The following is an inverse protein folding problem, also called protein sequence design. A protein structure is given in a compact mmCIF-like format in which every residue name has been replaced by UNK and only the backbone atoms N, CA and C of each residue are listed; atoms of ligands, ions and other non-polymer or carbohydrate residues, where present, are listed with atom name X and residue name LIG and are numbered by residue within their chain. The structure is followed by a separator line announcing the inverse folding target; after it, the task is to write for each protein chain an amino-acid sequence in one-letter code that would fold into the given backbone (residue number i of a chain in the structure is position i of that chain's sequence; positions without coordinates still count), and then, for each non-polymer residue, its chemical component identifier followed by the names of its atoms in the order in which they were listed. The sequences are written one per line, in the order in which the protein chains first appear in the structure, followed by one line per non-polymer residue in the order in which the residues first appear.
data_IF_064048386552
#
_entry.id   IF_064048386552
#
_cell.length_a   1.000
_cell.length_b   1.000
_cell.length_c   1.000
_cell.angle_alpha   90.00
_cell.angle_beta   90.00
_cell.angle_gamma   90.00
#
_symmetry.space_group_name_H-M   'P 1'
#
loop_
_entity.id
_entity.type
_entity.pdbx_description
1 polymer ?
#
# COMPACT_ATOMS: atom_id res chain seq x y z
N UNK A 1 -29.36 22.48 -2.66
CA UNK A 1 -28.37 22.32 -3.01
C UNK A 1 -27.84 22.26 -4.32
N UNK A 2 -27.19 22.82 -4.50
CA UNK A 2 -27.18 23.40 -5.89
C UNK A 2 -26.27 22.29 -6.81
N UNK A 3 -26.77 21.95 -8.20
CA UNK A 3 -25.71 21.10 -9.26
C UNK A 3 -24.73 21.11 -9.03
N UNK A 4 -23.55 21.97 -8.95
CA UNK A 4 -22.58 22.59 -8.49
C UNK A 4 -21.87 21.68 -7.42
N UNK A 5 -22.85 21.29 -6.34
CA UNK A 5 -22.21 20.58 -5.14
C UNK A 5 -22.74 18.78 -5.13
N UNK A 6 -23.74 18.48 -6.25
CA UNK A 6 -23.52 17.19 -6.40
C UNK A 6 -22.22 16.30 -7.21
N UNK A 7 -22.00 17.10 -7.84
CA UNK A 7 -20.71 17.22 -8.58
C UNK A 7 -19.40 16.33 -7.94
N UNK A 8 -18.72 17.05 -6.66
CA UNK A 8 -18.28 17.26 -5.82
C UNK A 8 -18.01 16.01 -4.91
N UNK A 9 -18.91 15.02 -5.05
CA UNK A 9 -19.11 14.06 -4.38
C UNK A 9 -19.22 12.87 -4.99
N UNK A 10 -19.13 13.13 -5.90
CA UNK A 10 -18.42 11.91 -7.25
C UNK A 10 -17.30 11.75 -7.16
N UNK A 11 -17.04 10.00 -7.48
CA UNK A 11 -15.08 9.92 -7.85
C UNK A 11 -14.91 10.38 -9.61
N UNK A 12 -13.76 11.16 -9.32
CA UNK A 12 -13.19 11.34 -10.78
C UNK A 12 -12.18 9.87 -11.07
N UNK A 13 -11.93 9.16 -10.33
CA UNK A 13 -11.15 8.13 -11.00
C UNK A 13 -11.05 7.10 -9.54
N UNK A 14 -11.29 5.87 -9.73
CA UNK A 14 -11.37 4.85 -9.38
C UNK A 14 -10.35 3.96 -9.30
N UNK A 15 -9.41 3.01 -8.56
CA UNK A 15 -8.14 2.15 -9.09
C UNK A 15 -8.17 1.10 -7.59
N UNK A 16 -8.25 -0.19 -8.52
CA UNK A 16 -8.27 -1.51 -7.41
C UNK A 16 -6.86 -1.93 -7.50
N UNK A 17 -5.99 -1.71 -6.66
CA UNK A 17 -4.50 -2.59 -6.31
C UNK A 17 -5.22 -3.65 -6.08
N UNK A 18 -5.35 -5.02 -6.07
CA UNK A 18 -5.38 -6.19 -6.26
C UNK A 18 -4.12 -7.00 -4.81
N UNK A 19 -3.06 -6.31 -5.55
CA UNK A 19 -1.59 -7.05 -4.96
C UNK A 19 -1.46 -5.54 -3.57
N UNK A 20 -1.98 -5.05 -3.68
CA UNK A 20 -1.40 -4.12 -2.28
C UNK A 20 -2.42 -4.25 -1.25
N UNK A 21 -4.03 -4.86 -1.87
CA UNK A 21 -5.03 -5.19 -1.01
C UNK A 21 -5.86 -3.74 -0.91
N UNK A 22 -5.45 -2.27 -2.19
CA UNK A 22 -6.18 -1.07 -1.73
C UNK A 22 -7.25 -0.96 -2.86
N UNK A 23 -8.33 -0.27 -2.30
CA UNK A 23 -9.25 0.54 -3.59
C UNK A 23 -8.48 2.28 -3.12
N UNK A 24 -8.08 2.26 -4.45
CA UNK A 24 -7.90 4.12 -4.28
C UNK A 24 -9.25 5.16 -4.77
N UNK A 25 -9.56 5.71 -4.35
CA UNK A 25 -10.96 7.25 -5.20
C UNK A 25 -10.11 8.04 -5.01
N UNK A 26 -10.09 8.94 -5.74
CA UNK A 26 -9.86 10.15 -6.04
C UNK A 26 -11.69 10.75 -6.37
N UNK A 27 -11.59 11.91 -5.41
CA UNK A 27 -13.22 12.41 -5.79
C UNK A 27 -12.53 13.72 -6.39
N UNK A 28 -13.83 14.06 -7.39
CA UNK A 28 -13.77 15.65 -7.89
C UNK A 28 -13.27 16.75 -7.30
N UNK A 29 -13.52 17.00 -5.82
CA UNK A 29 -12.94 18.33 -5.20
C UNK A 29 -11.15 18.05 -4.79
N UNK A 30 -10.59 16.86 -5.56
CA UNK A 30 -9.26 16.29 -5.19
C UNK A 30 -8.53 15.12 -3.91
N UNK A 31 -9.64 15.34 -3.55
CA UNK A 31 -9.58 14.38 -2.10
C UNK A 31 -9.20 13.47 -2.28
N UNK A 32 -8.14 12.90 -1.98
CA UNK A 32 -7.52 11.26 -2.32
C UNK A 32 -8.05 10.07 -1.25
N UNK A 33 -8.59 8.96 -1.21
CA UNK A 33 -8.87 7.79 -0.03
C UNK A 33 -7.78 6.77 -0.29
N UNK A 34 -6.89 5.99 0.28
CA UNK A 34 -6.89 4.94 -0.13
C UNK A 34 -7.22 3.93 1.23
N UNK A 35 -8.31 3.00 0.51
CA UNK A 35 -9.09 1.85 1.67
C UNK A 35 -8.79 0.72 0.89
N UNK A 36 -7.67 0.16 1.96
CA UNK A 36 -7.35 -1.23 2.00
C UNK A 36 -8.86 -1.87 2.05
N UNK A 37 -8.35 -3.70 1.35
CA UNK A 37 -9.78 -4.06 1.65
C UNK A 37 -10.53 -4.79 3.02
N UNK A 38 -9.61 -5.30 3.68
CA UNK A 38 -10.37 -5.51 4.93
C UNK A 38 -10.66 -4.57 6.18
N UNK A 39 -10.46 -3.41 5.71
CA UNK A 39 -11.43 -2.20 6.28
C UNK A 39 -12.10 -2.28 5.66
N UNK A 40 -12.47 -2.09 4.71
CA UNK A 40 -13.68 -1.93 3.58
C UNK A 40 -14.91 -3.08 4.34
N UNK A 41 -14.27 -4.56 4.09
CA UNK A 41 -14.89 -5.34 4.67
C UNK A 41 -15.38 -5.46 5.85
N UNK A 42 -14.92 -5.25 7.18
CA UNK A 42 -15.11 -5.10 8.27
C UNK A 42 -16.06 -3.69 8.64
N UNK A 43 -16.08 -2.76 7.90
CA UNK A 43 -17.00 -1.95 7.54
C UNK A 43 -18.16 -1.93 6.85
N UNK A 44 -18.22 -3.01 6.27
CA UNK A 44 -19.41 -3.32 4.96
C UNK A 44 -20.71 -3.04 5.16
N UNK A 45 -21.45 -2.22 4.81
CA UNK A 45 -22.82 -1.75 5.11
C UNK A 45 -23.42 -3.16 5.03
N UNK A 46 -24.18 -3.51 6.20
CA UNK A 46 -25.16 -4.89 6.19
C UNK A 46 -26.53 -4.52 5.11
N UNK A 47 -26.20 -4.86 3.98
CA UNK A 47 -27.75 -4.66 4.00
C UNK A 47 -28.24 -6.05 3.52
N UNK A 48 -29.07 -6.65 4.30
CA UNK A 48 -30.13 -7.85 4.11
C UNK A 48 -28.75 -8.98 3.70
N UNK A 49 -29.44 -9.99 4.94
CA UNK A 49 -29.34 -11.64 4.73
C UNK A 49 -28.50 -12.38 4.05
N UNK A 50 -27.69 -13.25 5.14
CA UNK A 50 -26.88 -14.11 4.81
C UNK A 50 -25.51 -14.94 5.86
N UNK A 51 -25.88 -15.85 6.55
CA UNK A 51 -24.64 -16.19 7.03
C UNK A 51 -22.92 -16.18 7.21
N UNK A 52 -22.78 -14.93 7.04
CA UNK A 52 -20.96 -14.63 7.27
C UNK A 52 -20.85 -14.70 8.60
N UNK A 53 -20.14 -15.91 9.39
CA UNK A 53 -20.04 -15.90 10.75
C UNK A 53 -19.73 -14.54 11.29
N UNK A 54 -20.96 -13.93 12.24
CA UNK A 54 -20.72 -13.20 13.47
C UNK A 54 -21.03 -13.80 14.63
N UNK A 55 -19.26 -13.83 15.42
CA UNK A 55 -19.16 -14.77 16.44
C UNK A 55 -20.25 -14.18 17.70
N UNK A 56 -21.07 -14.81 17.64
CA UNK A 56 -22.30 -14.84 18.59
C UNK A 56 -21.69 -14.98 19.98
N UNK A 57 -20.88 -14.68 20.67
CA UNK A 57 -20.28 -14.93 22.05
C UNK A 57 -19.81 -13.67 23.27
N UNK A 58 -20.18 -12.35 22.60
CA UNK A 58 -19.71 -11.71 23.67
C UNK A 58 -20.65 -9.94 23.94
N UNK A 59 -21.82 -9.46 22.63
CA UNK A 59 -22.33 -8.28 22.91
C UNK A 59 -21.43 -7.46 22.07
N UNK A 60 -20.62 -7.69 20.94
CA UNK A 60 -20.10 -6.68 19.86
C UNK A 60 -20.19 -7.72 19.07
N UNK A 61 -20.50 -7.85 17.98
CA UNK A 61 -20.78 -8.61 16.58
C UNK A 61 -19.31 -7.70 15.65
N UNK A 62 -18.29 -8.37 16.03
CA UNK A 62 -16.88 -8.17 15.58
C UNK A 62 -16.16 -8.84 14.46
N UNK A 63 -16.36 -8.53 13.60
CA UNK A 63 -15.74 -9.30 12.32
C UNK A 63 -14.28 -9.46 11.97
N UNK A 64 -13.51 -10.47 12.33
CA UNK A 64 -12.51 -10.50 12.72
C UNK A 64 -11.87 -11.70 11.39
N UNK A 65 -10.28 -11.85 11.54
CA UNK A 65 -9.76 -12.95 10.35
C UNK A 65 -10.08 -12.54 8.65
N UNK A 66 -10.38 -11.00 8.56
CA UNK A 66 -10.16 -10.53 7.32
C UNK A 66 -9.21 -9.85 6.67
N UNK A 67 -7.99 -10.14 7.26
CA UNK A 67 -6.42 -9.31 6.70
C UNK A 67 -6.04 -10.20 5.22
N UNK A 68 -6.39 -10.92 5.32
CA UNK A 68 -6.77 -11.72 3.99
C UNK A 68 -7.73 -12.02 2.61
N UNK A 69 -8.83 -10.95 3.34
CA UNK A 69 -9.84 -10.61 2.26
C UNK A 69 -9.69 -10.16 0.67
N UNK A 70 -9.90 -10.63 -0.07
CA UNK A 70 -10.02 -9.88 -1.73
C UNK A 70 -10.70 -9.14 -2.07
N UNK A 71 -10.87 -8.22 -3.27
CA UNK A 71 -12.15 -7.58 -3.76
C UNK A 71 -11.51 -8.56 -4.73
N UNK A 72 -12.71 -9.53 -5.77
CA UNK A 72 -12.84 -10.21 -6.71
C UNK A 72 -13.26 -9.21 -8.05
N UNK A 73 -14.14 -8.07 -7.62
CA UNK A 73 -14.19 -7.64 -8.81
C UNK A 73 -15.54 -6.59 -8.17
N UNK A 74 -15.46 -4.97 -8.85
CA UNK A 74 -16.29 -4.00 -8.68
C UNK A 74 -17.40 -3.65 -9.55
N UNK A 75 -18.42 -2.84 -9.24
CA UNK A 75 -19.54 -3.09 -10.18
C UNK A 75 -20.06 -1.53 -9.62
N UNK A 76 -20.51 -0.80 -10.56
CA UNK A 76 -20.91 0.24 -10.57
C UNK A 76 -22.82 0.08 -10.62
N UNK A 77 -23.39 1.16 -9.33
CA UNK A 77 -24.39 0.99 -9.17
C UNK A 77 -25.25 2.30 -9.16
N UNK A 78 -25.73 2.23 -9.78
CA UNK A 78 -26.94 3.30 -10.50
C UNK A 78 -25.88 4.85 -10.63
N UNK A 79 -24.55 5.03 -10.14
CA UNK A 79 -24.13 6.32 -10.44
C UNK A 79 -23.94 6.63 -9.53
N UNK A 80 -23.61 5.99 -8.20
CA UNK A 80 -23.81 6.46 -6.73
C UNK A 80 -23.31 6.04 -6.01
N UNK A 81 -22.88 4.71 -6.51
CA UNK A 81 -22.28 3.67 -5.03
C UNK A 81 -21.34 2.33 -5.91
N UNK A 82 -20.40 1.91 -5.47
CA UNK A 82 -19.96 0.24 -6.16
C UNK A 82 -20.52 -0.71 -4.85
N UNK A 83 -20.28 -1.64 -5.89
CA UNK A 83 -20.77 -2.98 -5.75
C UNK A 83 -19.50 -3.76 -5.48
N UNK A 84 -18.95 -4.08 -4.21
CA UNK A 84 -17.59 -4.93 -3.89
C UNK A 84 -17.83 -6.55 -3.69
N UNK A 85 -17.24 -7.25 -4.16
CA UNK A 85 -17.28 -8.35 -4.18
C UNK A 85 -15.93 -9.17 -3.67
N UNK A 86 -16.45 -9.94 -2.25
CA UNK A 86 -15.10 -10.30 -1.31
C UNK A 86 -15.29 -11.63 -1.63
N UNK A 87 -13.37 -12.22 -1.94
CA UNK A 87 -13.61 -13.65 -2.29
C UNK A 87 -14.12 -14.49 -0.48
N UNK A 88 -14.24 -14.17 0.73
CA UNK A 88 -14.87 -14.77 1.55
C UNK A 88 -16.50 -14.94 1.70
N UNK A 89 -16.95 -14.74 0.32
CA UNK A 89 -18.43 -15.09 0.34
C UNK A 89 -18.92 -13.65 0.29
N UNK A 90 -18.39 -12.85 0.64
CA UNK A 90 -19.27 -11.30 0.71
C UNK A 90 -19.73 -11.06 -0.68
N UNK A 91 -20.75 -11.26 -1.47
CA UNK A 91 -21.01 -10.16 -2.56
C UNK A 91 -22.15 -9.38 -3.06
N UNK A 92 -22.68 -8.67 -1.48
CA UNK A 92 -23.60 -7.82 -1.36
C UNK A 92 -23.41 -6.47 -1.08
N UNK A 93 -22.03 -5.76 -0.82
CA UNK A 93 -21.82 -4.55 -0.64
C UNK A 93 -21.62 -3.60 -1.54
N UNK A 94 -22.26 -2.86 -1.15
CA UNK A 94 -23.08 -1.79 -1.53
C UNK A 94 -22.86 -0.86 -1.13
N UNK A 95 -21.41 0.16 -1.60
CA UNK A 95 -20.89 1.45 -0.63
C UNK A 95 -21.00 2.37 -1.66
N UNK A 96 -22.16 3.38 -1.08
CA UNK A 96 -22.36 4.60 -1.88
C UNK A 96 -21.12 5.46 -2.13
N UNK A 97 -20.73 6.57 -2.85
CA UNK A 97 -19.71 7.64 -2.51
C UNK A 97 -19.49 8.67 -1.44
N UNK A 98 -20.40 8.42 -0.62
CA UNK A 98 -21.16 9.16 0.35
C UNK A 98 -19.92 8.23 1.45
N UNK A 99 -20.40 6.84 1.34
CA UNK A 99 -19.91 6.11 2.55
C UNK A 99 -18.35 5.78 2.28
N UNK A 100 -17.93 5.89 0.70
CA UNK A 100 -16.46 5.50 0.60
C UNK A 100 -15.44 7.04 1.31
N UNK A 101 -16.17 8.24 0.90
CA UNK A 101 -15.89 9.04 1.36
C UNK A 101 -15.63 9.39 3.10
N UNK A 102 -16.73 9.12 3.99
CA UNK A 102 -16.63 9.21 5.14
C UNK A 102 -16.11 8.07 5.76
N UNK A 103 -15.74 6.82 5.10
CA UNK A 103 -14.70 5.57 5.27
C UNK A 103 -13.52 6.56 5.50
N UNK A 104 -13.06 6.92 4.47
CA UNK A 104 -11.45 8.05 3.87
C UNK A 104 -11.39 8.95 5.04
N UNK A 105 -12.55 9.70 5.06
CA UNK A 105 -12.45 11.13 6.32
C UNK A 105 -11.92 10.04 7.79
N UNK A 106 -12.82 9.51 8.38
CA UNK A 106 -12.94 8.93 9.16
C UNK A 106 -11.88 7.84 9.90
N UNK A 107 -10.89 7.36 8.86
CA UNK A 107 -10.53 5.87 8.74
C UNK A 107 -9.30 5.54 10.29
N UNK A 108 -8.86 6.35 10.98
CA UNK A 108 -8.05 6.81 12.17
C UNK A 108 -8.77 6.14 13.58
N UNK A 109 -10.08 7.13 13.17
CA UNK A 109 -11.39 6.73 14.38
C UNK A 109 -11.72 5.66 14.88
N UNK A 110 -12.26 5.23 12.84
CA UNK A 110 -12.28 3.60 13.01
C UNK A 110 -11.82 2.55 12.96
N UNK A 111 -10.55 3.00 12.82
CA UNK A 111 -9.38 1.81 13.31
C UNK A 111 -9.16 1.88 14.61
N UNK A 112 -9.02 2.81 15.14
CA UNK A 112 -8.72 2.89 17.09
C UNK A 112 -10.22 2.24 17.66
N UNK A 113 -11.11 2.54 17.24
CA UNK A 113 -12.49 1.96 17.46
C UNK A 113 -12.25 0.39 17.40
N UNK A 114 -11.76 -0.14 16.39
CA UNK A 114 -11.72 -1.66 15.42
C UNK A 114 -10.61 -1.99 16.34
N UNK A 115 -9.45 -1.67 16.76
CA UNK A 115 -8.48 -2.65 17.54
C UNK A 115 -8.88 -2.56 18.84
N UNK A 116 -9.44 -1.56 19.73
CA UNK A 116 -10.01 -1.17 21.13
C UNK A 116 -10.88 -2.69 21.66
N UNK A 117 -11.89 -2.58 20.09
CA UNK A 117 -12.60 -3.95 20.20
C UNK A 117 -12.27 -5.20 20.14
N UNK A 118 -10.83 -5.28 19.15
CA UNK A 118 -10.61 -6.57 19.16
C UNK A 118 -9.54 -7.13 20.66
N UNK A 119 -8.95 -6.06 21.35
CA UNK A 119 -8.31 -6.28 22.58
C UNK A 119 -8.87 -6.61 23.54
N UNK A 120 -10.99 -6.10 23.51
CA UNK A 120 -11.51 -6.20 24.85
C UNK A 120 -12.35 -7.70 24.45
N UNK A 121 -12.57 -8.16 23.27
CA UNK A 121 -12.59 -9.59 22.97
C UNK A 121 -11.78 -10.49 22.68
N UNK A 122 -10.68 -10.18 23.55
CA UNK A 122 -9.77 -11.25 23.76
C UNK A 122 -9.15 -11.52 22.08
N UNK A 123 -9.26 -10.92 20.95
CA UNK A 123 -8.86 -11.42 19.87
C UNK A 123 -7.38 -10.72 19.60
N UNK A 124 -6.85 -11.12 19.05
CA UNK A 124 -5.36 -10.66 18.97
C UNK A 124 -5.20 -10.33 17.22
N UNK A 125 -5.08 -9.34 16.55
CA UNK A 125 -4.78 -9.23 15.31
C UNK A 125 -3.38 -9.31 15.06
N UNK A 126 -3.21 -10.30 13.86
CA UNK A 126 -1.80 -10.68 13.70
C UNK A 126 -0.59 -9.26 13.04
N UNK A 127 -1.63 -8.81 12.94
CA UNK A 127 -1.08 -7.26 11.99
C UNK A 127 -2.24 -5.98 11.88
N UNK A 128 -1.86 -4.64 12.54
CA UNK A 128 -2.78 -3.45 12.95
C UNK A 128 -2.19 -2.88 11.21
N UNK A 129 -3.77 -1.85 11.24
CA UNK A 129 -4.02 -1.65 10.02
C UNK A 129 -2.70 -0.13 10.05
N UNK A 130 -2.77 0.55 10.89
CA UNK A 130 -1.38 1.73 10.99
C UNK A 130 -0.25 0.87 11.77
N UNK A 131 -0.21 -0.38 11.89
CA UNK A 131 1.03 -0.54 12.15
C UNK A 131 2.10 -0.46 11.22
N UNK A 132 3.35 0.36 12.31
CA UNK A 132 4.31 0.81 11.38
C UNK A 132 4.88 -0.17 10.46
N UNK A 133 5.10 -1.48 10.92
CA UNK A 133 5.08 -2.37 9.89
C UNK A 133 4.30 -3.25 8.85
N UNK A 134 3.41 -1.31 8.41
CA UNK A 134 2.44 -2.04 7.23
C UNK A 134 2.82 -0.77 6.67
N UNK A 135 4.04 0.37 6.60
CA UNK A 135 4.60 0.90 5.56
C UNK A 135 6.14 0.11 5.03
N UNK A 136 5.74 -1.05 5.19
CA UNK A 136 6.87 -1.90 4.55
C UNK A 136 6.93 -1.95 3.35
N UNK A 137 7.60 -0.75 2.60
CA UNK A 137 7.70 -0.59 0.77
C UNK A 137 8.14 -2.03 0.46
N UNK A 138 7.79 -2.76 -0.17
CA UNK A 138 8.34 -4.33 -0.75
C UNK A 138 8.97 -3.58 -1.81
N UNK A 139 10.13 -4.11 -2.56
CA UNK A 139 10.79 -3.74 -3.31
C UNK A 139 11.41 -4.95 -4.07
N UNK A 140 11.57 -4.90 -5.69
CA UNK A 140 12.54 -5.96 -6.23
C UNK A 140 13.90 -4.77 -6.60
N UNK A 141 14.58 -5.08 -5.96
CA UNK A 141 16.21 -5.08 -6.02
C UNK A 141 16.74 -5.26 -7.18
N UNK A 142 17.13 -4.74 -8.55
CA UNK A 142 17.89 -5.28 -9.62
C UNK A 142 19.18 -4.88 -9.70
N UNK A 143 20.35 -5.51 -9.53
CA UNK A 143 21.87 -5.07 -9.63
C UNK A 143 22.11 -5.66 -11.32
N UNK A 144 23.05 -4.31 -11.75
CA UNK A 144 23.81 -5.16 -12.80
C UNK A 144 24.88 -4.31 -13.05
N UNK A 145 25.81 -5.10 -13.72
CA UNK A 145 27.15 -5.23 -14.01
C UNK A 145 28.13 -5.51 -12.83
N UNK A 146 29.41 -3.86 -13.54
CA UNK A 146 29.96 -3.99 -11.91
C UNK A 146 29.54 -4.03 -10.27
N UNK A 147 28.12 -3.09 -9.94
CA UNK A 147 27.74 -3.51 -9.00
C UNK A 147 27.04 -4.81 -8.56
N UNK A 148 26.55 -5.61 -9.93
CA UNK A 148 26.33 -7.34 -9.76
C UNK A 148 27.17 -8.16 -9.18
N UNK A 149 28.55 -7.47 -10.09
CA UNK A 149 29.51 -8.37 -9.68
C UNK A 149 30.43 -8.55 -8.46
N UNK A 150 30.46 -7.78 -8.21
CA UNK A 150 30.82 -7.07 -6.71
C UNK A 150 30.08 -7.61 -5.53
N UNK A 151 28.59 -7.69 -5.54
CA UNK A 151 28.09 -8.36 -4.43
C UNK A 151 27.33 -9.65 -5.05
N UNK A 152 28.25 -10.73 -6.03
CA UNK A 152 27.63 -11.47 -6.45
C UNK A 152 25.99 -11.46 -6.21
N UNK A 153 25.41 -10.77 -6.43
CA UNK A 153 23.68 -10.84 -6.37
C UNK A 153 23.51 -9.95 -7.72
N UNK A 154 22.34 -10.38 -8.48
CA UNK A 154 21.70 -9.80 -9.51
C UNK A 154 20.45 -9.08 -8.99
N UNK A 155 19.63 -9.51 -8.18
CA UNK A 155 18.59 -9.21 -7.76
C UNK A 155 18.19 -9.67 -6.34
N UNK A 156 17.00 -9.21 -5.44
CA UNK A 156 16.59 -9.43 -4.01
C UNK A 156 15.28 -8.33 -3.85
N UNK A 157 13.96 -9.76 -3.65
CA UNK A 157 13.00 -9.04 -2.96
C UNK A 157 13.18 -8.22 -1.29
N UNK A 158 13.16 -6.93 -1.16
CA UNK A 158 13.33 -6.49 0.62
C UNK A 158 12.17 -5.89 0.46
N UNK A 159 11.68 -5.99 2.39
CA UNK A 159 10.48 -5.57 2.87
C UNK A 159 11.50 -4.11 3.12
N UNK A 160 10.79 -2.94 3.00
CA UNK A 160 11.77 -1.97 3.54
C UNK A 160 11.31 -1.11 4.74
N UNK A 161 12.48 -1.28 5.70
CA UNK A 161 12.18 -0.55 7.03
C UNK A 161 11.39 0.71 7.28
N UNK A 162 10.37 0.88 7.93
CA UNK A 162 10.06 2.37 8.58
C UNK A 162 11.19 3.45 8.08
N UNK A 163 10.63 4.80 7.58
CA UNK A 163 11.37 5.55 7.56
C UNK A 163 12.07 5.28 5.92
N UNK A 164 12.65 4.55 5.31
CA UNK A 164 13.12 4.25 4.07
C UNK A 164 11.91 4.52 3.20
N UNK A 165 11.77 5.46 2.71
CA UNK A 165 10.61 6.09 1.71
C UNK A 165 11.09 6.16 0.51
N UNK A 166 13.16 6.90 0.12
CA UNK A 166 13.15 6.95 -1.22
C UNK A 166 14.60 6.27 -1.28
N UNK A 167 14.79 6.83 -2.49
CA UNK A 167 16.15 6.74 -3.44
C UNK A 167 17.71 6.21 -2.54
N UNK A 168 17.85 7.38 -1.65
CA UNK A 168 18.70 7.76 -0.56
C UNK A 168 18.64 7.29 0.02
N UNK A 169 17.87 7.20 0.92
CA UNK A 169 17.90 6.28 2.22
C UNK A 169 17.99 4.85 1.83
N UNK A 170 17.13 3.93 0.55
CA UNK A 170 17.57 3.08 0.66
C UNK A 170 18.95 2.67 0.04
N UNK A 171 19.50 3.42 -0.32
CA UNK A 171 20.84 3.45 -1.17
C UNK A 171 21.89 3.22 0.51
N UNK A 172 21.02 4.05 1.44
CA UNK A 172 22.26 4.38 2.71
C UNK A 172 22.24 3.00 3.31
N UNK A 173 20.76 2.23 3.90
CA UNK A 173 20.47 1.24 4.32
C UNK A 173 21.13 -0.09 3.69
N UNK A 174 21.30 0.05 2.26
CA UNK A 174 21.80 -0.80 1.82
C UNK A 174 23.19 -1.00 2.23
N UNK A 175 23.89 0.23 2.13
CA UNK A 175 25.34 0.51 2.79
C UNK A 175 25.76 -0.09 4.17
N UNK A 176 24.79 -0.09 4.68
CA UNK A 176 24.91 -0.59 6.56
C UNK A 176 25.15 -1.75 6.40
N UNK A 177 24.93 -2.77 5.58
CA UNK A 177 25.11 -4.28 5.35
C UNK A 177 27.03 -4.46 5.09
N UNK A 178 27.65 -3.18 4.96
CA UNK A 178 29.25 -3.09 5.34
C UNK A 178 29.40 -3.87 3.84
N UNK A 179 31.27 -4.29 3.79
CA UNK A 179 32.08 -4.49 2.07
C UNK A 179 31.11 -5.59 2.12
N UNK A 180 30.91 -5.43 0.30
CA UNK A 180 31.22 -4.92 -0.68
C UNK A 180 30.50 -3.48 -0.99
N UNK A 181 29.05 -3.73 -0.03
CA UNK A 181 28.09 -3.01 -0.08
C UNK A 181 28.21 -1.36 -0.11
N UNK A 182 29.28 -1.10 1.05
CA UNK A 182 29.31 0.39 1.76
C UNK A 182 30.13 0.96 0.45
N UNK A 183 30.92 -0.12 -0.38
CA UNK A 183 31.69 0.52 -1.35
C UNK A 183 31.25 0.78 -3.21
N UNK A 184 30.21 0.02 -2.85
CA UNK A 184 29.65 0.00 -4.44
C UNK A 184 28.55 0.41 -4.88
N UNK A 185 27.94 0.87 -3.95
CA UNK A 185 26.92 1.83 -3.72
C UNK A 185 26.38 2.72 -3.27
N UNK A 186 27.80 3.61 -3.06
CA UNK A 186 27.64 5.36 -2.75
C UNK A 186 27.01 6.10 -4.16
N UNK A 187 26.26 6.80 -3.51
CA UNK A 187 25.26 8.09 -4.50
C UNK A 187 25.97 8.08 -5.56
N UNK A 188 26.95 8.48 -5.25
CA UNK A 188 27.95 9.63 -7.00
C UNK A 188 28.33 7.83 -7.74
N UNK A 189 28.61 6.77 -7.23
CA UNK A 189 28.92 5.60 -8.12
C UNK A 189 28.06 5.05 -8.49
N UNK A 190 26.66 5.09 -8.72
CA UNK A 190 25.65 4.45 -9.18
C UNK A 190 24.30 5.60 -9.58
N UNK A 191 24.04 5.16 -10.72
CA UNK A 191 22.79 5.52 -11.76
C UNK A 191 21.49 4.58 -10.74
N UNK A 192 20.12 5.01 -10.59
CA UNK A 192 19.39 4.60 -10.18
C UNK A 192 17.80 4.55 -11.16
N UNK A 193 17.94 3.41 -11.57
CA UNK A 193 16.00 3.69 -11.87
C UNK A 193 15.36 3.46 -11.37
N UNK A 194 14.02 3.80 -10.90
CA UNK A 194 12.60 3.09 -11.00
C UNK A 194 11.20 2.83 -11.51
N UNK A 195 10.94 1.72 -11.69
CA UNK A 195 10.17 1.46 -12.74
C UNK A 195 10.65 1.41 -14.16
N UNK A 196 12.06 1.11 -14.47
CA UNK A 196 12.19 1.30 -15.70
C UNK A 196 12.85 2.84 -16.15
N UNK A 197 12.88 3.49 -15.39
CA UNK A 197 12.69 5.19 -15.65
C UNK A 197 13.58 5.70 -14.66
N UNK A 198 14.83 6.76 -15.00
CA UNK A 198 15.86 7.48 -14.32
C UNK A 198 15.74 8.29 -13.07
N UNK A 199 16.01 8.17 -12.34
CA UNK A 199 15.53 8.61 -11.05
C UNK A 199 16.16 9.23 -10.19
N UNK A 200 16.07 10.33 -9.39
CA UNK A 200 17.00 11.18 -8.46
C UNK A 200 16.78 10.58 -7.28
N UNK A 201 18.30 10.75 -6.52
CA UNK A 201 17.94 10.30 -4.74
C UNK A 201 17.02 10.26 -4.24
N UNK A 202 16.31 11.57 -4.29
CA UNK A 202 15.09 11.83 -3.37
C UNK A 202 14.19 10.94 -3.85
N UNK A 203 13.69 10.30 -5.07
CA UNK A 203 12.80 10.10 -6.05
C UNK A 203 11.94 8.76 -4.82
N UNK A 204 10.86 9.20 -4.20
CA UNK A 204 9.99 8.41 -3.34
C UNK A 204 10.01 6.76 -4.20
N UNK A 205 9.87 6.05 -3.39
CA UNK A 205 9.91 4.90 -3.25
C UNK A 205 8.45 4.01 -2.85
N UNK A 206 7.75 3.32 -3.87
CA UNK A 206 6.35 3.04 -3.25
C UNK A 206 6.38 1.26 -3.10
N UNK A 207 5.41 0.90 -2.88
CA UNK A 207 5.50 -0.32 -2.57
C UNK A 207 5.12 -1.36 -3.70
N UNK A 208 5.86 -2.43 -4.51
CA UNK A 208 6.04 -3.07 -5.41
C UNK A 208 6.81 -2.40 -6.98
N UNK A 209 7.61 -1.10 -6.36
CA UNK A 209 8.50 -0.95 -7.38
C UNK A 209 9.71 -1.77 -7.53
N UNK A 210 10.27 -1.55 -8.74
CA UNK A 210 11.16 -2.23 -9.76
C UNK A 210 12.41 -1.41 -9.43
N UNK A 211 13.97 -1.22 -8.57
CA UNK A 211 14.85 -0.20 -8.47
C UNK A 211 15.86 -1.07 -8.86
N UNK A 212 15.96 -0.53 -9.57
CA UNK A 212 17.78 -0.91 -10.91
C UNK A 212 18.44 -0.05 -10.27
N UNK A 213 19.86 -0.61 -10.05
CA UNK A 213 20.93 -0.16 -9.69
C UNK A 213 22.26 -0.58 -10.67
N UNK A 214 22.51 0.45 -11.30
CA UNK A 214 23.44 0.27 -11.91
C UNK A 214 24.54 1.29 -11.81
N UNK A 215 26.04 1.04 -11.87
CA UNK A 215 27.52 1.77 -11.84
C UNK A 215 27.02 2.54 -12.56
N UNK A 216 27.16 4.12 -12.40
CA UNK A 216 27.56 5.35 -13.15
C UNK A 216 28.83 5.19 -13.63
N UNK A 217 28.73 5.51 -15.29
CA UNK A 217 29.73 5.44 -15.72
C UNK A 217 30.71 6.53 -15.78
N UNK A 218 30.38 7.65 -15.00
CA UNK A 218 31.65 8.87 -14.18
C UNK A 218 32.54 7.98 -13.10
N UNK A 219 33.29 7.44 -14.04
CA UNK A 219 34.32 7.34 -13.20
C UNK A 219 35.95 6.31 -13.96
N UNK A 220 36.54 6.29 -15.08
CA UNK A 220 37.42 5.63 -14.86
C UNK A 220 38.13 6.20 -16.45
N UNK A 221 37.95 7.81 -16.24
CA UNK A 221 39.73 8.55 -16.80
C UNK A 221 40.10 9.31 -16.57
N UNK A 222 40.44 10.02 -14.99
CA UNK A 222 41.23 10.76 -14.18
C UNK A 222 42.48 10.33 -13.15
N UNK A 223 42.84 9.34 -12.95
CA UNK A 223 43.82 8.65 -12.13
C UNK A 223 44.79 8.22 -13.11
N UNK A 224 45.37 8.92 -13.83
CA UNK A 224 46.65 8.29 -15.06
C UNK A 224 47.33 9.18 -15.24
N UNK A 225 47.77 10.59 -15.05
CA UNK A 225 48.49 11.43 -15.75
C UNK A 225 49.91 12.38 -15.15
#
# INVERSE_FOLDING_TARGET
MSVRDIDKGLPKEIRLDRKRRILSIEFADATEYALPFEYLRIHSPADDAGPGLRHRGSGIDLLVGKENVMIERIEPVGGYALRLHFDDGHDTGVYSFETLRRLGRDRDRNQAHYLDQLERSGHSRPRTWDSPEDDWVEVSILYFAGVAEALDRLSEELLLPDGIHTVDALLEWLRERGDPWASVLHPQRVQVSVNRRFSLLSTRLLNGDEVAITPSTFDDRSAGA
#
